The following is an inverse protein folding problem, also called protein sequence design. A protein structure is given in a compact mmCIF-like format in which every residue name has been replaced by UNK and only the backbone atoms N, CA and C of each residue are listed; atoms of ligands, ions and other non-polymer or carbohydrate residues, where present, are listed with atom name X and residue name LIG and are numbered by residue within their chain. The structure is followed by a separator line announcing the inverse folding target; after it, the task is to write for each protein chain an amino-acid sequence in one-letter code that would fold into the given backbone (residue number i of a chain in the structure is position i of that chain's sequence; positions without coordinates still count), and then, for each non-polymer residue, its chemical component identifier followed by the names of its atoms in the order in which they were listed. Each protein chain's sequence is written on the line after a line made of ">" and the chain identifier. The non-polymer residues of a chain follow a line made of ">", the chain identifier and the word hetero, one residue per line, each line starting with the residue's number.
data_IF_059852743193
#
_entry.id   IF_059852743193
#
_cell.length_a   1.000
_cell.length_b   1.000
_cell.length_c   1.000
_cell.angle_alpha   90.00
_cell.angle_beta   90.00
_cell.angle_gamma   90.00
#
_symmetry.space_group_name_H-M   'P 1'
#
loop_
_entity.id
_entity.type
_entity.pdbx_description
1 polymer ?
#
# COMPACT_ATOMS: atom_id res chain seq x y z
N UNK A 1 -17.85 24.92 38.78
CA UNK A 1 -16.43 24.83 38.09
C UNK A 1 -16.69 23.94 36.87
N UNK A 2 -16.37 24.78 36.10
CA UNK A 2 -15.78 23.79 34.75
C UNK A 2 -14.88 24.38 34.03
N UNK A 3 -13.80 23.92 33.98
CA UNK A 3 -12.81 24.71 32.81
C UNK A 3 -12.98 23.85 31.15
N UNK A 4 -13.09 24.86 30.51
CA UNK A 4 -12.96 24.36 29.31
C UNK A 4 -11.15 24.66 28.70
N UNK A 5 -10.65 23.68 28.28
CA UNK A 5 -9.23 23.79 27.57
C UNK A 5 -9.59 23.21 26.52
N UNK A 6 -9.64 23.80 25.26
CA UNK A 6 -8.68 22.50 24.36
C UNK A 6 -8.61 23.71 23.08
N UNK A 7 -7.22 23.33 22.76
CA UNK A 7 -6.13 24.25 22.29
C UNK A 7 -5.82 23.85 20.86
N UNK A 8 -6.15 25.19 20.18
CA UNK A 8 -6.05 24.99 18.67
C UNK A 8 -4.46 24.95 18.16
N UNK A 9 -4.10 23.85 17.36
CA UNK A 9 -2.72 23.16 16.88
C UNK A 9 -3.13 23.34 15.50
N UNK A 10 -2.36 24.77 14.80
CA UNK A 10 -2.39 24.78 13.59
C UNK A 10 -1.02 24.02 12.96
N UNK A 11 -0.85 22.71 12.49
CA UNK A 11 0.03 21.93 11.98
C UNK A 11 0.69 22.94 10.16
N UNK A 12 1.77 23.29 10.23
CA UNK A 12 2.20 23.99 8.66
C UNK A 12 3.12 22.78 8.26
N UNK A 13 2.71 22.00 7.17
CA UNK A 13 3.28 20.94 6.76
C UNK A 13 4.72 21.58 5.96
N UNK A 14 6.02 21.65 6.34
CA UNK A 14 7.32 22.42 5.45
C UNK A 14 7.45 21.13 4.12
N UNK A 15 7.27 22.39 3.16
CA UNK A 15 7.81 21.51 1.98
C UNK A 15 8.94 21.22 1.76
N UNK A 16 9.76 20.11 1.69
CA UNK A 16 10.95 19.36 1.78
C UNK A 16 11.34 19.50 -0.14
N UNK A 17 11.93 19.92 -0.59
CA UNK A 17 12.43 19.73 -1.72
C UNK A 17 13.62 18.58 -1.55
N UNK A 18 13.92 17.69 -1.57
CA UNK A 18 15.14 16.59 -2.05
C UNK A 18 15.64 16.43 -3.15
N UNK A 19 16.43 17.85 -3.68
CA UNK A 19 17.26 17.38 -4.76
C UNK A 19 18.38 16.18 -4.59
N UNK A 20 18.05 15.07 -5.06
CA UNK A 20 19.06 13.80 -4.98
C UNK A 20 20.27 13.76 -6.27
N UNK A 21 21.60 13.94 -6.07
CA UNK A 21 22.17 13.50 -7.34
C UNK A 21 21.83 12.06 -7.60
N UNK A 22 21.26 11.79 -8.99
CA UNK A 22 20.87 10.41 -9.45
C UNK A 22 22.44 10.20 -10.48
N UNK A 23 23.13 9.29 -9.43
CA UNK A 23 24.43 8.21 -10.19
C UNK A 23 23.54 7.41 -10.91
N UNK A 24 24.59 7.39 -12.03
CA UNK A 24 24.39 6.91 -13.26
C UNK A 24 24.18 5.04 -12.98
N UNK A 25 23.08 4.31 -12.89
CA UNK A 25 22.95 2.91 -12.83
C UNK A 25 21.65 2.52 -13.70
N UNK A 26 21.17 3.44 -14.95
CA UNK A 26 20.37 3.54 -15.79
C UNK A 26 19.44 1.74 -16.34
N UNK A 27 20.37 1.21 -16.22
CA UNK A 27 20.02 0.17 -17.56
C UNK A 27 19.32 -1.09 -16.94
N UNK A 28 19.12 -1.30 -15.00
CA UNK A 28 19.04 -2.22 -14.53
C UNK A 28 17.32 -1.18 -13.49
N UNK A 29 17.35 -0.29 -13.42
CA UNK A 29 16.12 0.66 -12.44
C UNK A 29 14.41 0.48 -13.28
N UNK A 30 15.27 0.35 -14.84
CA UNK A 30 13.82 0.73 -15.57
C UNK A 30 13.28 -0.42 -15.48
N UNK A 31 13.32 -1.87 -15.47
CA UNK A 31 12.77 -2.99 -15.33
C UNK A 31 12.32 -2.71 -13.65
N UNK A 32 13.14 -2.38 -12.06
CA UNK A 32 12.41 -2.77 -11.56
C UNK A 32 11.23 -1.70 -10.45
N UNK A 33 11.19 0.00 -11.33
CA UNK A 33 10.85 0.93 -11.73
C UNK A 33 8.85 0.65 -12.06
N UNK A 34 9.44 0.44 -13.16
CA UNK A 34 8.18 -0.05 -13.96
C UNK A 34 7.40 -1.30 -13.33
N UNK A 35 7.98 -2.47 -12.99
CA UNK A 35 7.16 -3.46 -11.89
C UNK A 35 7.02 -3.03 -10.53
N UNK A 36 7.18 -1.96 -9.93
CA UNK A 36 6.74 -1.54 -9.00
C UNK A 36 5.86 -0.66 -8.85
N UNK A 37 5.82 0.29 -10.30
CA UNK A 37 4.52 0.77 -11.06
C UNK A 37 3.52 0.01 -10.80
N UNK A 38 3.54 -0.92 -11.75
CA UNK A 38 2.97 -2.13 -12.12
C UNK A 38 1.88 -3.12 -10.77
N UNK A 39 2.67 -2.82 -9.85
CA UNK A 39 2.49 -3.48 -8.80
C UNK A 39 1.82 -2.31 -7.88
N UNK A 40 1.96 -1.30 -7.78
CA UNK A 40 0.98 -0.44 -6.92
C UNK A 40 -0.23 0.11 -7.57
N UNK A 41 -0.35 0.00 -8.89
CA UNK A 41 -1.49 -0.20 -9.68
C UNK A 41 -2.80 -0.70 -9.21
N UNK A 42 -1.72 -2.01 -8.82
CA UNK A 42 -2.70 -3.50 -8.66
C UNK A 42 -3.24 -3.09 -7.43
N UNK A 43 -2.17 -2.69 -6.28
CA UNK A 43 -2.92 -2.91 -4.80
C UNK A 43 -3.46 -1.54 -4.51
N UNK A 44 -3.45 -0.29 -5.54
CA UNK A 44 -4.52 0.58 -5.12
C UNK A 44 -5.87 0.28 -5.93
N UNK A 45 -6.12 -0.88 -6.75
CA UNK A 45 -7.53 -1.24 -6.83
C UNK A 45 -8.46 -0.93 -5.90
N UNK A 46 -9.57 -0.25 -5.56
CA UNK A 46 -10.06 0.53 -4.83
C UNK A 46 -11.19 -0.84 -4.60
N UNK A 47 -11.99 -1.35 -5.62
CA UNK A 47 -12.91 -2.80 -5.34
C UNK A 47 -11.76 -4.15 -4.48
N UNK A 48 -11.02 -4.28 -4.90
CA UNK A 48 -9.77 -5.20 -4.53
C UNK A 48 -9.59 -5.07 -3.43
N UNK A 49 -8.54 -3.69 -2.70
CA UNK A 49 -8.98 -3.03 -1.20
C UNK A 49 -10.19 -3.76 -0.55
N UNK A 50 -11.09 -3.11 -0.84
CA UNK A 50 -12.61 -3.52 -0.61
C UNK A 50 -13.17 -4.96 -0.04
N UNK A 51 -12.85 -5.37 -0.96
CA UNK A 51 -12.58 -7.01 -0.91
C UNK A 51 -11.64 -7.99 -0.50
N UNK A 52 -10.46 -7.11 0.00
CA UNK A 52 -9.81 -8.10 0.91
C UNK A 52 -9.84 -7.51 2.12
N UNK A 53 -10.34 -6.09 2.57
CA UNK A 53 -10.78 -5.68 3.60
C UNK A 53 -12.35 -6.11 4.36
N UNK A 54 -13.15 -6.87 3.35
CA UNK A 54 -14.30 -7.30 4.28
C UNK A 54 -14.18 -8.37 4.56
N UNK A 55 -13.16 -9.40 3.46
CA UNK A 55 -12.81 -10.76 3.73
C UNK A 55 -12.16 -11.16 5.06
N UNK A 56 -11.24 -10.10 5.64
CA UNK A 56 -10.14 -10.02 6.56
C UNK A 56 -11.29 -9.37 7.81
N UNK A 57 -12.35 -8.35 7.64
CA UNK A 57 -13.40 -8.14 8.67
C UNK A 57 -14.10 -8.76 9.21
N UNK A 58 -14.50 -9.31 7.98
CA UNK A 58 -15.96 -10.30 8.38
C UNK A 58 -15.92 -11.78 7.44
N UNK A 59 -14.53 -12.13 7.60
CA UNK A 59 -14.42 -13.83 7.15
C UNK A 59 -14.99 -15.36 7.08
N UNK A 60 -15.77 -14.73 8.39
CA UNK A 60 -17.13 -15.79 8.55
C UNK A 60 -18.47 -15.32 8.30
N UNK A 61 -18.57 -13.90 7.92
CA UNK A 61 -20.02 -14.03 7.89
C UNK A 61 -20.20 -14.10 5.67
N UNK A 62 -21.45 -14.22 5.50
CA UNK A 62 -21.73 -14.52 4.05
C UNK A 62 -21.18 -13.62 3.23
N UNK A 63 -21.03 -12.15 3.39
CA UNK A 63 -20.10 -11.40 3.07
C UNK A 63 -18.85 -11.51 3.04
N UNK A 64 -17.93 -12.02 3.40
CA UNK A 64 -16.70 -12.03 3.91
C UNK A 64 -16.39 -13.20 2.97
N UNK A 65 -17.05 -14.49 2.94
CA UNK A 65 -17.07 -15.63 2.40
C UNK A 65 -17.34 -15.03 0.90
N UNK A 66 -18.60 -14.47 0.63
CA UNK A 66 -18.62 -14.00 -1.15
C UNK A 66 -17.02 -13.03 -1.60
N UNK A 67 -16.91 -12.65 -0.69
CA UNK A 67 -15.59 -11.51 -0.57
C UNK A 67 -14.57 -12.22 -1.05
N UNK A 68 -13.94 -13.56 -0.18
CA UNK A 68 -13.02 -14.63 -0.18
C UNK A 68 -13.33 -14.92 -1.75
N UNK A 69 -14.34 -15.61 -2.49
CA UNK A 69 -14.62 -15.87 -3.61
C UNK A 69 -14.42 -15.38 -4.46
N UNK A 70 -14.71 -14.06 -4.12
CA UNK A 70 -14.13 -12.70 -5.20
C UNK A 70 -12.87 -12.67 -5.80
N UNK A 71 -11.92 -12.77 -4.25
CA UNK A 71 -10.53 -13.22 -4.05
C UNK A 71 -9.56 -14.11 -4.48
N UNK A 72 -10.56 -14.95 -5.04
CA UNK A 72 -10.16 -16.28 -5.38
C UNK A 72 -9.94 -16.24 -6.52
N UNK A 73 -10.51 -15.29 -7.63
CA UNK A 73 -10.04 -14.84 -8.62
C UNK A 73 -8.95 -14.72 -9.30
N UNK A 74 -8.24 -14.93 -10.46
CA UNK A 74 -6.89 -14.06 -11.28
C UNK A 74 -6.67 -12.82 -10.50
N UNK A 75 -7.79 -11.75 -10.63
CA UNK A 75 -7.72 -10.40 -10.19
C UNK A 75 -6.90 -10.41 -8.85
N UNK A 76 -7.62 -11.30 -7.62
CA UNK A 76 -7.37 -11.29 -6.57
C UNK A 76 -6.11 -11.78 -6.31
N UNK A 77 -5.77 -13.11 -6.80
CA UNK A 77 -4.63 -13.50 -6.93
C UNK A 77 -3.44 -12.94 -7.01
N UNK A 78 -3.36 -11.72 -7.93
CA UNK A 78 -2.70 -10.73 -8.32
C UNK A 78 -2.08 -9.86 -7.40
N UNK A 79 -3.31 -9.26 -7.11
CA UNK A 79 -3.46 -8.71 -5.96
C UNK A 79 -2.73 -8.89 -4.74
N UNK A 80 -3.15 -10.34 -4.16
CA UNK A 80 -2.50 -10.75 -2.61
C UNK A 80 -0.45 -11.12 -3.11
N UNK A 81 -0.25 -11.39 -4.46
CA UNK A 81 0.99 -11.94 -5.10
C UNK A 81 1.66 -10.65 -4.98
N UNK A 82 0.91 -9.03 -4.93
CA UNK A 82 1.54 -7.69 -5.53
C UNK A 82 1.65 -7.12 -3.86
N UNK A 83 0.96 -7.32 -2.97
CA UNK A 83 1.31 -7.39 -1.76
C UNK A 83 2.19 -7.93 -0.68
N UNK A 84 2.69 -9.29 -1.02
CA UNK A 84 3.72 -9.85 -0.58
C UNK A 84 4.68 -9.20 -1.51
N UNK A 85 4.73 -9.20 -2.87
CA UNK A 85 6.07 -8.26 -3.16
C UNK A 85 6.56 -7.23 -2.79
N UNK A 86 5.45 -6.36 -2.34
CA UNK A 86 5.48 -4.97 -1.59
C UNK A 86 5.93 -5.27 -0.39
N UNK A 87 5.70 -5.56 0.43
CA UNK A 87 5.59 -6.50 2.06
C UNK A 87 7.39 -6.78 1.64
N UNK A 88 7.86 -7.62 1.07
CA UNK A 88 8.97 -8.11 0.94
C UNK A 88 9.97 -7.05 0.43
N UNK A 89 9.74 -5.70 -0.31
CA UNK A 89 10.62 -4.80 -0.93
C UNK A 89 10.91 -4.33 0.01
N UNK A 90 9.66 -4.08 0.78
CA UNK A 90 9.88 -2.65 2.01
C UNK A 90 10.78 -3.42 3.15
N UNK A 91 10.41 -4.82 3.23
CA UNK A 91 11.70 -5.45 4.49
C UNK A 91 12.95 -5.47 3.95
N UNK A 92 13.56 -5.25 2.55
CA UNK A 92 15.02 -5.44 2.11
C UNK A 92 15.29 -3.84 2.14
N UNK A 93 14.59 -3.26 2.18
CA UNK A 93 14.50 -1.38 2.18
C UNK A 93 15.15 -1.47 3.71
N UNK A 94 14.35 -1.52 4.70
CA UNK A 94 14.60 -1.55 6.49
C UNK A 94 15.63 -2.23 6.59
N UNK A 95 16.44 -3.43 6.34
CA UNK A 95 17.55 -4.65 6.54
C UNK A 95 18.94 -3.55 5.77
N UNK A 96 18.25 -2.75 4.83
CA UNK A 96 20.03 -2.15 4.54
C UNK A 96 19.97 -1.11 4.93
N UNK A 97 19.66 -0.25 6.08
CA UNK A 97 20.34 0.84 7.04
C UNK A 97 20.83 0.51 8.52
#
# INVERSE_FOLDING_TARGET
>A
MKKIFAFVTAVTLSTSALAGNVSNDMDNAGTDLKDKIALEKIVNDDRLQYLHKEMTNYGFSESGMDARLQMMSKEGEAYHNALDRLEASKKEDISGT
#
